data_IF_120545917914
#
_entry.id   IF_120545917914
#
_cell.length_a   1.000
_cell.length_b   1.000
_cell.length_c   1.000
_cell.angle_alpha   90.00
_cell.angle_beta   90.00
_cell.angle_gamma   90.00
#
_symmetry.space_group_name_H-M   'P 1'
#
loop_
_entity.id
_entity.type
_entity.pdbx_description
1 polymer ?
#
# COMPACT_ATOMS: atom_id res chain seq x y z
N UNK A 1 25.39 7.30 -18.41
CA UNK A 1 25.60 8.41 -17.12
C UNK A 1 24.67 8.04 -15.95
N UNK A 2 23.16 8.49 -16.34
CA UNK A 2 22.03 8.43 -15.82
C UNK A 2 22.05 7.23 -14.95
N UNK A 3 22.12 5.80 -15.54
CA UNK A 3 22.24 4.59 -14.77
C UNK A 3 22.78 4.35 -13.54
N UNK A 4 24.01 4.87 -13.55
CA UNK A 4 24.87 4.82 -12.58
C UNK A 4 24.49 5.92 -10.92
N UNK A 5 23.73 6.74 -11.38
CA UNK A 5 22.92 7.94 -10.37
C UNK A 5 21.94 6.38 -9.56
N UNK A 6 21.29 5.73 -10.51
CA UNK A 6 19.69 5.61 -10.19
C UNK A 6 20.20 4.19 -9.34
N UNK A 7 21.19 3.51 -9.67
CA UNK A 7 22.19 2.01 -9.41
C UNK A 7 22.28 2.30 -7.55
N UNK A 8 22.99 3.62 -7.69
CA UNK A 8 23.83 4.23 -6.42
C UNK A 8 22.65 4.42 -5.31
N UNK A 9 21.42 5.10 -6.00
CA UNK A 9 20.76 5.39 -4.86
C UNK A 9 19.60 3.79 -4.35
N UNK A 10 19.42 3.25 -5.45
CA UNK A 10 18.99 1.70 -5.02
C UNK A 10 19.59 1.32 -3.96
N UNK A 11 21.24 1.33 -4.34
CA UNK A 11 21.68 0.71 -2.53
C UNK A 11 21.27 1.16 -1.29
N UNK A 12 21.53 2.37 -1.81
CA UNK A 12 21.49 3.39 -0.62
C UNK A 12 19.88 2.82 0.11
N UNK A 13 18.95 2.80 0.16
CA UNK A 13 17.94 2.29 0.12
C UNK A 13 17.17 1.28 0.88
N UNK A 14 18.25 0.27 0.52
CA UNK A 14 17.85 -1.60 0.63
C UNK A 14 18.52 -1.57 2.28
N UNK A 15 19.35 -0.12 2.86
CA UNK A 15 19.31 -0.07 4.31
C UNK A 15 18.15 -0.47 5.04
N UNK A 16 16.90 -0.32 4.67
CA UNK A 16 15.92 0.54 5.97
C UNK A 16 14.68 -0.09 5.03
N UNK A 17 14.43 -1.60 5.07
CA UNK A 17 13.40 -1.97 4.14
C UNK A 17 12.42 -2.20 4.56
N UNK A 18 11.21 -1.81 4.58
CA UNK A 18 9.87 -1.57 4.94
C UNK A 18 8.80 -2.43 4.85
N UNK A 19 8.47 -2.48 3.67
CA UNK A 19 7.52 -3.34 2.79
C UNK A 19 7.90 -3.78 1.42
N UNK A 20 7.80 -5.42 1.42
CA UNK A 20 8.01 -5.89 0.22
C UNK A 20 6.68 -6.64 -0.25
N UNK A 21 6.22 -6.32 -1.66
CA UNK A 21 5.34 -6.63 -2.04
C UNK A 21 5.62 -7.38 -3.30
N UNK A 22 5.43 -8.78 -3.47
CA UNK A 22 5.54 -9.53 -4.80
C UNK A 22 4.69 -9.43 -5.89
N UNK A 23 4.58 -8.99 -7.12
CA UNK A 23 4.00 -8.63 -8.29
C UNK A 23 4.73 -9.51 -9.07
N UNK A 24 4.09 -10.78 -9.43
CA UNK A 24 4.13 -11.43 -10.36
C UNK A 24 6.25 -11.98 -10.45
N UNK A 25 6.74 -11.87 -11.76
CA UNK A 25 8.00 -11.92 -11.57
C UNK A 25 9.09 -10.46 -10.78
N UNK A 26 8.15 -9.61 -10.42
CA UNK A 26 8.31 -8.65 -9.45
C UNK A 26 8.75 -8.25 -8.12
N UNK A 27 9.40 -7.88 -7.69
CA UNK A 27 9.52 -7.05 -6.40
C UNK A 27 9.30 -5.52 -6.36
N UNK A 28 7.97 -5.21 -5.33
CA UNK A 28 8.08 -4.07 -5.46
C UNK A 28 9.02 -3.99 -3.83
N UNK A 29 9.41 -2.68 -3.51
CA UNK A 29 10.74 -3.22 -2.46
C UNK A 29 10.22 -1.44 -1.95
N UNK A 30 9.62 -1.60 -0.77
CA UNK A 30 9.46 0.19 -0.12
C UNK A 30 10.75 0.17 1.02
N UNK A 31 11.56 1.12 0.93
CA UNK A 31 12.54 1.79 2.10
C UNK A 31 12.60 2.94 2.32
N UNK A 32 12.89 3.09 3.37
CA UNK A 32 13.36 4.90 3.85
C UNK A 32 13.38 5.72 2.85
N UNK A 33 14.16 5.54 1.57
CA UNK A 33 14.49 6.60 0.40
C UNK A 33 13.74 6.02 -0.55
N UNK A 34 12.64 5.36 -0.53
CA UNK A 34 12.02 5.10 -1.98
C UNK A 34 11.50 3.96 -2.65
N UNK A 35 10.46 4.04 -3.40
CA UNK A 35 10.30 2.88 -4.28
C UNK A 35 11.24 1.86 -5.15
N UNK A 36 11.52 0.70 -5.35
CA UNK A 36 12.04 -0.09 -6.20
C UNK A 36 11.88 -1.00 -6.43
N UNK A 37 11.49 -1.53 -8.05
CA UNK A 37 10.97 -2.99 -8.17
C UNK A 37 12.49 -3.77 -8.77
N UNK A 38 12.56 -4.82 -8.64
CA UNK A 38 13.50 -6.16 -8.38
C UNK A 38 12.83 -6.89 -9.63
N UNK A 39 13.58 -7.37 -10.88
CA UNK A 39 12.94 -8.43 -11.06
C UNK A 39 13.91 -9.85 -11.06
N UNK A 40 12.90 -10.66 -10.38
CA UNK A 40 13.05 -11.79 -10.04
C UNK A 40 14.39 -12.80 -10.99
N UNK A 41 13.56 -12.96 -12.55
CA UNK A 41 14.29 -13.74 -13.26
C UNK A 41 15.56 -12.77 -13.62
N UNK A 42 16.04 -11.54 -13.91
CA UNK A 42 17.58 -11.21 -14.18
C UNK A 42 18.30 -10.01 -13.48
N UNK A 43 17.07 -9.97 -11.98
CA UNK A 43 18.22 -8.97 -11.07
C UNK A 43 17.90 -7.65 -11.34
N UNK A 44 17.99 -7.23 -12.33
CA UNK A 44 17.38 -6.08 -12.42
C UNK A 44 16.85 -4.95 -11.73
N UNK A 45 17.05 -3.76 -11.41
CA UNK A 45 16.81 -2.76 -10.43
C UNK A 45 15.81 -1.51 -11.18
N UNK A 46 14.95 -1.11 -11.49
CA UNK A 46 14.42 -0.20 -11.56
C UNK A 46 13.72 0.93 -10.46
N UNK A 47 14.63 2.06 -10.23
CA UNK A 47 13.79 3.40 -9.31
C UNK A 47 12.70 4.07 -9.60
N UNK A 48 11.92 4.32 -8.75
CA UNK A 48 10.79 5.37 -8.72
C UNK A 48 10.79 6.63 -7.69
N UNK A 49 10.78 7.56 -8.96
CA UNK A 49 11.09 9.22 -8.08
C UNK A 49 10.19 10.15 -8.68
N UNK A 50 9.87 11.21 -7.80
CA UNK A 50 9.03 12.38 -8.99
C UNK A 50 9.56 12.15 -10.60
N UNK A 51 10.99 12.31 -11.08
CA UNK A 51 11.76 12.42 -12.45
C UNK A 51 11.23 11.15 -13.26
N UNK A 52 10.87 9.76 -12.32
CA UNK A 52 10.15 8.47 -12.87
C UNK A 52 8.53 8.44 -13.11
N UNK A 53 8.35 9.37 -12.34
CA UNK A 53 6.69 9.61 -12.91
C UNK A 53 5.84 9.59 -11.38
N UNK A 54 6.62 9.07 -9.90
CA UNK A 54 5.63 9.39 -8.89
C UNK A 54 5.22 10.66 -8.47
N UNK A 55 3.95 11.22 -8.31
CA UNK A 55 3.16 12.18 -7.57
C UNK A 55 4.41 13.44 -6.52
N UNK A 56 4.54 12.06 -5.29
CA UNK A 56 4.82 12.55 -4.49
C UNK A 56 6.47 12.10 -3.88
N UNK A 57 6.95 12.09 -2.69
CA UNK A 57 8.35 11.92 -2.18
C UNK A 57 8.16 10.78 -1.11
N UNK A 58 6.88 10.32 -0.05
CA UNK A 58 7.36 10.53 0.84
C UNK A 58 6.03 9.19 1.50
N UNK A 59 5.93 7.79 0.19
CA UNK A 59 5.25 6.61 0.69
C UNK A 59 5.31 6.03 2.04
N UNK A 60 3.88 5.77 2.50
CA UNK A 60 4.19 5.28 4.24
C UNK A 60 3.49 3.88 3.85
N UNK A 61 2.87 3.50 2.73
CA UNK A 61 2.10 1.82 2.53
C UNK A 61 2.02 1.78 1.25
N UNK A 62 2.61 0.76 0.43
CA UNK A 62 2.76 -0.12 -0.61
C UNK A 62 1.47 -1.34 -0.31
N UNK A 63 0.89 -2.06 -1.77
CA UNK A 63 -0.17 -3.21 -1.44
C UNK A 63 -0.23 -3.19 -2.50
N UNK A 64 0.06 -4.89 -3.44
CA UNK A 64 -0.20 -5.35 -4.91
C UNK A 64 -1.91 -5.80 -4.59
N UNK A 65 -2.74 -5.37 -5.97
CA UNK A 65 -3.63 -6.13 -6.42
C UNK A 65 -3.17 -6.57 -8.19
N UNK A 66 -3.29 -7.92 -7.62
CA UNK A 66 -3.07 -9.29 -8.54
C UNK A 66 -4.37 -9.20 -9.66
N UNK A 67 -5.69 -8.71 -9.33
CA UNK A 67 -6.77 -8.45 -10.18
C UNK A 67 -6.18 -7.37 -11.63
N UNK A 68 -6.03 -6.37 -10.71
CA UNK A 68 -5.89 -5.20 -11.32
C UNK A 68 -4.80 -4.84 -11.82
N UNK A 69 -3.31 -5.50 -11.51
CA UNK A 69 -2.53 -5.54 -12.21
C UNK A 69 -1.43 -4.02 -11.84
N UNK A 70 -1.56 -3.53 -10.59
CA UNK A 70 -1.27 -2.57 -9.85
C UNK A 70 -0.72 -2.60 -8.60
N UNK A 71 -0.09 -1.83 -8.11
CA UNK A 71 0.38 -1.22 -6.83
C UNK A 71 -0.32 -0.26 -6.24
N UNK A 72 -1.00 0.04 -5.20
CA UNK A 72 -0.93 1.11 -4.83
C UNK A 72 0.23 1.75 -3.72
N UNK A 73 0.34 3.02 -4.14
CA UNK A 73 1.39 3.33 -3.15
C UNK A 73 0.83 4.53 -2.66
N UNK A 74 0.80 4.34 -1.12
CA UNK A 74 -0.06 6.02 -0.38
C UNK A 74 1.21 6.76 -0.07
N UNK A 75 0.74 8.08 0.28
CA UNK A 75 1.59 9.02 0.36
C UNK A 75 0.91 9.40 2.00
N UNK A 76 2.14 10.37 3.00
CA UNK A 76 2.11 10.53 4.25
C UNK A 76 1.27 11.66 3.74
N UNK A 77 0.55 12.38 2.75
CA UNK A 77 -0.28 13.37 2.51
C UNK A 77 -1.17 13.09 2.08
N UNK A 78 -1.92 11.52 2.34
CA UNK A 78 -2.74 11.22 1.77
C UNK A 78 -2.93 10.88 -0.17
N UNK A 79 -2.45 11.68 -0.86
CA UNK A 79 -2.17 11.54 -2.01
C UNK A 79 -1.91 9.76 -2.40
N UNK A 80 -2.38 9.28 -3.30
CA UNK A 80 -2.31 8.34 -4.02
C UNK A 80 -1.97 8.28 -5.19
N UNK A 81 -0.60 7.00 -5.52
CA UNK A 81 -0.35 6.13 -6.89
C UNK A 81 -0.38 5.12 -7.27
N UNK A 82 -1.05 4.73 -8.36
CA UNK A 82 -0.98 3.63 -8.88
C UNK A 82 -0.10 3.31 -9.73
N UNK A 83 1.01 2.36 -9.45
CA UNK A 83 2.21 1.57 -10.22
C UNK A 83 2.14 0.47 -10.69
N UNK A 84 2.38 0.23 -12.13
CA UNK A 84 2.51 -0.88 -12.83
C UNK A 84 3.39 -1.20 -13.03
N UNK A 85 3.83 -2.82 -13.29
CA UNK A 85 5.21 -3.40 -13.47
C UNK A 85 6.50 -2.65 -14.74
N UNK A 86 5.09 -2.11 -15.98
CA UNK A 86 5.58 -1.65 -16.96
C UNK A 86 6.36 -0.18 -16.59
N UNK A 87 6.10 0.66 -15.63
CA UNK A 87 6.65 1.53 -15.27
C UNK A 87 5.68 2.46 -15.40
N UNK A 88 4.12 2.12 -15.59
CA UNK A 88 3.14 3.26 -15.73
C UNK A 88 2.92 3.94 -14.46
N UNK A 89 2.54 5.05 -14.15
CA UNK A 89 2.15 5.46 -13.24
C UNK A 89 0.65 6.38 -13.16
N UNK A 90 -0.23 5.69 -12.56
CA UNK A 90 -1.53 7.16 -12.76
C UNK A 90 -1.95 7.67 -11.38
N UNK A 91 -2.33 8.90 -11.11
CA UNK A 91 -2.86 9.60 -9.78
C UNK A 91 -3.78 9.11 -9.37
N UNK A 92 -4.15 9.49 -7.85
CA UNK A 92 -5.98 9.80 -7.54
C UNK A 92 -5.18 10.66 -6.47
N UNK A 93 -5.61 11.81 -6.94
CA UNK A 93 -5.17 12.86 -6.43
C UNK A 93 -6.76 13.53 -5.24
N UNK A 94 -7.73 12.69 -5.43
CA UNK A 94 -9.02 12.86 -5.07
C UNK A 94 -9.27 13.23 -3.35
N UNK A 95 -8.80 12.07 -2.68
CA UNK A 95 -8.28 12.06 -1.13
C UNK A 95 -7.24 13.33 -1.04
N UNK A 96 -6.07 13.52 -1.32
CA UNK A 96 -5.27 14.46 -1.10
C UNK A 96 -6.03 16.03 -1.23
N UNK A 97 -6.19 16.14 -2.37
CA UNK A 97 -7.12 17.32 -2.08
C UNK A 97 -8.49 17.57 -2.10
N UNK A 98 -9.35 16.69 -0.94
CA UNK A 98 -10.31 16.82 -0.51
C UNK A 98 -10.45 17.47 0.85
N UNK A 99 -10.94 18.94 0.84
CA UNK A 99 -10.80 19.80 1.76
C UNK A 99 -11.99 18.99 3.03
N UNK A 100 -10.91 18.95 4.18
CA UNK A 100 -11.89 17.86 5.01
C UNK A 100 -11.17 18.25 6.46
N UNK A 101 -11.76 18.60 7.79
CA UNK A 101 -11.17 18.74 8.66
C UNK A 101 -10.39 17.84 9.84
N UNK A 102 -10.53 16.20 9.48
CA UNK A 102 -10.49 15.17 9.91
C UNK A 102 -9.02 14.94 8.97
N UNK A 103 -8.19 14.32 9.98
CA UNK A 103 -6.92 13.75 9.74
C UNK A 103 -7.17 12.40 8.50
N UNK A 104 -6.28 12.68 7.66
CA UNK A 104 -6.78 11.85 6.31
C UNK A 104 -5.20 10.49 6.30
N UNK A 105 -5.26 10.47 7.35
CA UNK A 105 -3.99 9.05 7.53
C UNK A 105 -3.98 7.84 6.49
N UNK A 106 -3.61 7.27 6.11
CA UNK A 106 -3.88 6.02 6.02
C UNK A 106 -3.32 4.97 6.79
N UNK A 107 -3.54 4.45 7.15
CA UNK A 107 -3.28 3.38 8.31
C UNK A 107 -2.95 2.36 7.86
N UNK A 108 -3.57 1.52 6.92
CA UNK A 108 -3.21 -0.02 6.35
C UNK A 108 -4.20 -0.29 5.54
N UNK A 109 -4.21 -1.50 4.37
CA UNK A 109 -4.83 -1.41 3.24
C UNK A 109 -4.98 -2.94 2.95
N UNK A 110 -6.28 -3.25 2.76
CA UNK A 110 -6.82 -4.35 2.21
C UNK A 110 -7.00 -4.65 1.19
N UNK A 111 -7.35 -5.50 0.39
CA UNK A 111 -7.39 -5.91 -1.16
C UNK A 111 -8.98 -6.85 -0.72
N UNK A 112 -9.82 -6.63 -1.99
CA UNK A 112 -10.51 -7.60 -1.84
C UNK A 112 -11.14 -7.32 -3.64
N UNK A 113 -10.71 -8.29 -4.55
CA UNK A 113 -10.85 -8.22 -5.84
C UNK A 113 -10.15 -6.91 -6.50
N UNK A 114 -10.78 -6.11 -7.27
CA UNK A 114 -9.95 -5.02 -8.30
C UNK A 114 -9.91 -3.57 -6.81
N UNK A 115 -10.24 -3.78 -5.73
CA UNK A 115 -10.89 -2.95 -4.39
C UNK A 115 -9.41 -3.06 -3.99
N UNK A 116 -9.12 -1.93 -3.19
CA UNK A 116 -8.24 -1.44 -2.41
C UNK A 116 -9.04 -0.75 -1.19
N UNK A 117 -9.31 -1.19 0.12
CA UNK A 117 -9.71 -0.68 1.23
C UNK A 117 -9.34 -0.24 2.17
N UNK A 118 -8.72 1.25 2.23
CA UNK A 118 -7.82 1.94 3.20
C UNK A 118 -8.23 2.35 4.42
N UNK A 119 -7.91 1.86 5.54
CA UNK A 119 -8.03 1.99 6.98
C UNK A 119 -7.27 3.47 7.34
N UNK A 120 -8.11 4.83 7.71
CA UNK A 120 -8.06 5.98 7.60
C UNK A 120 -8.71 6.35 8.70
N UNK A 121 -7.72 7.68 9.49
CA UNK A 121 -8.17 8.60 10.79
C UNK A 121 -9.93 9.36 11.06
N UNK A 122 -10.63 8.77 9.99
CA UNK A 122 -12.19 9.07 10.06
C UNK A 122 -12.59 8.42 9.36
N UNK A 123 -12.14 6.88 8.63
CA UNK A 123 -12.98 5.95 8.06
C UNK A 123 -11.93 5.22 7.85
N UNK A 124 -12.96 4.71 6.37
CA UNK A 124 -12.89 3.70 5.13
C UNK A 124 -12.58 4.47 3.91
N UNK A 125 -11.97 4.32 2.73
CA UNK A 125 -11.65 4.71 1.33
C UNK A 125 -11.35 3.32 1.01
N UNK A 126 -12.60 3.45 -0.03
CA UNK A 126 -12.38 2.04 -0.95
C UNK A 126 -11.93 2.76 -2.44
N UNK A 127 -11.07 2.10 -3.12
CA UNK A 127 -10.21 2.46 -4.06
C UNK A 127 -10.73 1.22 -5.39
N UNK A 128 -10.90 1.68 -6.60
CA UNK A 128 -11.17 0.80 -7.59
C UNK A 128 -9.80 0.98 -8.32
N UNK A 129 -8.61 0.08 -8.14
CA UNK A 129 -7.74 0.01 -8.65
C UNK A 129 -7.71 -0.49 -10.09
N UNK A 130 -8.74 -0.76 -10.92
CA UNK A 130 -8.65 -1.11 -12.17
C UNK A 130 -9.28 -0.13 -13.13
N UNK A 131 -10.12 0.35 -12.60
CA UNK A 131 -10.74 2.18 -12.77
C UNK A 131 -9.73 3.18 -12.40
N UNK A 132 -8.90 2.96 -11.45
CA UNK A 132 -8.16 3.77 -11.14
C UNK A 132 -9.01 5.19 -10.45
N UNK A 133 -10.03 5.35 -9.45
CA UNK A 133 -10.32 6.22 -8.62
C UNK A 133 -10.69 5.45 -7.73
N UNK A 134 -10.96 6.54 -6.53
CA UNK A 134 -11.94 6.29 -5.30
C UNK A 134 -13.49 6.00 -5.95
N UNK A 135 -13.89 4.85 -5.33
CA UNK A 135 -14.97 4.47 -5.59
C UNK A 135 -16.51 4.67 -4.90
N UNK A 136 -16.24 4.44 -2.91
CA UNK A 136 -17.03 5.13 -2.49
C UNK A 136 -15.64 5.61 -1.06
N UNK A 137 -16.28 6.49 -0.25
CA UNK A 137 -15.61 6.41 0.73
C UNK A 137 -16.62 6.69 2.20
N UNK A 138 -16.46 6.17 3.18
CA UNK A 138 -16.92 5.59 4.36
C UNK A 138 -16.58 6.73 5.62
N UNK A 139 -17.06 7.65 5.56
CA UNK A 139 -16.66 8.37 6.92
C UNK A 139 -17.80 7.88 8.07
N UNK A 140 -16.79 7.50 8.84
CA UNK A 140 -17.12 6.42 10.27
C UNK A 140 -16.98 7.39 10.95
N UNK A 141 -16.45 8.79 11.22
CA UNK A 141 -15.84 9.51 12.41
C UNK A 141 -14.97 8.95 13.38
N UNK A 142 -14.58 7.98 13.01
CA UNK A 142 -13.43 7.01 14.05
C UNK A 142 -12.30 6.96 13.14
N UNK A 143 -10.94 6.83 14.28
CA UNK A 143 -9.43 6.36 13.66
C UNK A 143 -9.56 5.08 13.60
N UNK A 144 -9.68 4.07 11.93
CA UNK A 144 -9.74 3.12 12.02
C UNK A 144 -8.17 2.17 11.62
N UNK A 145 -7.79 1.86 12.25
CA UNK A 145 -6.26 0.88 11.96
C UNK A 145 -6.41 -0.05 11.53
N UNK A 146 -7.07 -0.75 11.59
CA UNK A 146 -6.85 -2.13 10.45
C UNK A 146 -8.28 -2.25 9.73
N UNK A 147 -8.52 -2.86 8.89
CA UNK A 147 -9.55 -3.49 8.22
C UNK A 147 -9.38 -5.29 8.20
N UNK A 148 -10.50 -5.67 7.95
CA UNK A 148 -10.53 -7.17 7.94
C UNK A 148 -11.98 -7.27 7.15
N UNK A 149 -12.25 -8.31 5.86
CA UNK A 149 -13.30 -9.01 5.18
C UNK A 149 -12.96 -10.26 5.68
N UNK A 150 -14.36 -10.55 5.86
CA UNK A 150 -14.78 -12.09 6.32
C UNK A 150 -16.28 -12.27 6.04
N UNK A 151 -16.36 -12.97 5.54
CA UNK A 151 -17.46 -13.47 5.31
C UNK A 151 -18.76 -12.86 5.04
N UNK A 152 -18.69 -12.18 3.72
CA UNK A 152 -19.12 -10.82 3.66
C UNK A 152 -19.34 -9.97 4.19
N UNK A 153 -18.70 -9.39 5.56
CA UNK A 153 -19.12 -8.67 6.30
C UNK A 153 -17.07 -7.77 6.17
N UNK A 154 -17.28 -6.75 6.24
CA UNK A 154 -15.82 -5.64 6.40
C UNK A 154 -16.47 -5.36 8.09
N UNK A 155 -14.94 -5.22 8.48
CA UNK A 155 -14.54 -5.10 9.77
C UNK A 155 -13.68 -3.77 10.07
N UNK A 156 -14.00 -2.73 10.66
CA UNK A 156 -13.40 -1.98 10.80
C UNK A 156 -12.81 -1.47 12.27
N UNK A 157 -11.41 -1.62 12.84
CA UNK A 157 -10.54 -1.68 14.18
C UNK A 157 -9.79 -0.44 14.27
N UNK A 158 -10.58 0.06 15.77
CA UNK A 158 -9.57 1.23 16.08
C UNK A 158 -8.17 0.76 16.82
N UNK A 159 -7.20 1.40 16.88
CA UNK A 159 -6.21 1.25 17.42
C UNK A 159 -6.25 0.72 18.85
N UNK A 160 -7.77 1.00 20.07
CA UNK A 160 -7.78 0.83 21.16
C UNK A 160 -8.50 -0.61 21.03
N UNK A 161 -8.62 -1.35 19.80
CA UNK A 161 -9.21 -2.46 20.12
C UNK A 161 -10.66 -2.34 19.36
N UNK A 162 -11.60 -1.36 19.53
CA UNK A 162 -12.90 -1.54 19.26
C UNK A 162 -13.01 -1.80 17.50
N UNK A 163 -14.15 -2.61 17.98
CA UNK A 163 -14.53 -3.23 16.54
C UNK A 163 -15.73 -2.93 15.62
N UNK A 164 -15.75 -2.18 14.59
CA UNK A 164 -17.25 -1.77 14.00
C UNK A 164 -17.36 -2.59 13.06
N UNK A 165 -18.63 -3.33 11.96
CA UNK A 165 -18.61 -4.16 11.37
C UNK A 165 -19.74 -3.84 10.15
N UNK A 166 -19.97 -4.42 9.30
CA UNK A 166 -20.79 -3.51 8.26
C UNK A 166 -20.84 -4.92 7.46
N UNK A 167 -22.33 -5.35 6.51
CA UNK A 167 -22.33 -6.23 5.85
C UNK A 167 -22.21 -5.58 4.36
N UNK A 168 -21.02 -6.39 3.80
CA UNK A 168 -20.46 -5.64 2.28
C UNK A 168 -21.76 -5.40 1.42
N UNK A 169 -23.07 -5.84 1.43
CA UNK A 169 -24.15 -5.67 0.63
C UNK A 169 -25.21 -4.17 0.87
N UNK A 170 -24.65 -3.95 2.43
CA UNK A 170 -25.36 -2.74 2.86
C UNK A 170 -24.73 -1.27 2.36
N UNK A 171 -25.28 -0.39 2.21
CA UNK A 171 -24.60 0.68 2.06
C UNK A 171 -23.92 1.30 2.92
N UNK A 172 -22.48 1.18 2.64
CA UNK A 172 -21.59 1.62 3.59
C UNK A 172 -21.59 3.07 3.74
N UNK A 173 -21.51 4.00 3.41
CA UNK A 173 -21.76 5.11 3.34
C UNK A 173 -22.64 5.62 4.41
N UNK A 174 -23.97 5.08 4.33
CA UNK A 174 -24.58 5.07 5.84
C UNK A 174 -24.13 4.79 7.27
N UNK A 175 -23.46 5.39 8.03
CA UNK A 175 -22.93 5.46 9.14
C UNK A 175 -23.69 4.26 9.89
N UNK A 176 -24.86 4.20 9.95
CA UNK A 176 -25.74 3.44 10.83
C UNK A 176 -25.81 1.91 10.38
N UNK A 177 -25.26 1.82 9.33
CA UNK A 177 -25.35 0.47 8.75
C UNK A 177 -24.22 -0.50 9.22
N UNK A 178 -23.13 0.70 10.20
CA UNK A 178 -21.84 0.10 11.01
C UNK A 178 -22.54 -0.17 12.31
N UNK A 179 -22.00 -1.64 12.92
CA UNK A 179 -22.65 -1.35 13.97
C UNK A 179 -21.63 -2.52 14.82
N UNK A 180 -21.09 -1.74 16.26
CA UNK A 180 -20.17 -2.30 17.29
C UNK A 180 -20.65 -3.55 17.58
N UNK A 181 -19.09 -4.87 17.23
CA UNK A 181 -19.12 -5.97 17.32
C UNK A 181 -18.20 -6.18 18.67
N UNK A 182 -18.49 -7.35 19.65
CA UNK A 182 -17.64 -7.74 20.62
C UNK A 182 -16.96 -9.12 20.38
N UNK A 183 -17.17 -9.74 19.32
CA UNK A 183 -16.50 -11.03 18.92
C UNK A 183 -16.22 -10.80 17.18
N UNK A 184 -15.27 -11.89 16.74
CA UNK A 184 -15.23 -11.44 15.08
C UNK A 184 -14.12 -13.03 15.23
N UNK A 185 -13.83 -13.17 14.15
CA UNK A 185 -12.75 -14.71 13.93
C UNK A 185 -11.22 -14.28 14.16
N UNK A 186 -11.16 -15.02 14.91
CA UNK A 186 -9.55 -14.90 15.29
C UNK A 186 -8.55 -14.69 14.45
N UNK A 187 -7.43 -13.92 14.05
CA UNK A 187 -6.57 -13.73 12.80
C UNK A 187 -7.08 -12.60 11.75
N UNK A 188 -8.17 -12.65 12.06
CA UNK A 188 -8.92 -11.81 10.28
C UNK A 188 -8.06 -10.82 10.52
N UNK A 189 -7.94 -9.41 11.09
CA UNK A 189 -6.88 -7.91 11.18
C UNK A 189 -5.70 -8.21 11.02
N UNK A 190 -4.73 -10.09 11.00
CA UNK A 190 -3.61 -9.59 11.00
C UNK A 190 -3.10 -9.31 9.28
N UNK A 191 -1.93 -8.83 9.35
CA UNK A 191 -1.18 -7.89 7.68
C UNK A 191 -0.61 -9.19 7.51
N UNK A 192 -0.41 -9.22 6.55
CA UNK A 192 0.14 -10.20 5.44
C UNK A 192 1.52 -9.34 4.78
N UNK A 193 2.55 -10.54 6.06
CA UNK A 193 4.18 -10.04 5.85
C UNK A 193 4.68 -11.33 5.11
N UNK A 194 4.07 -11.83 4.63
CA UNK A 194 5.01 -13.32 3.87
C UNK A 194 5.61 -12.86 2.65
N UNK A 195 5.64 -11.64 1.54
CA UNK A 195 6.76 -11.51 0.95
C UNK A 195 8.01 -10.92 2.00
N UNK A 196 7.62 -10.01 2.69
CA UNK A 196 8.30 -9.46 3.38
C UNK A 196 9.65 -10.79 3.92
N UNK A 197 8.89 -11.36 4.70
CA UNK A 197 9.59 -13.06 5.54
C UNK A 197 10.07 -13.35 4.55
N UNK A 198 9.68 -13.75 3.49
CA UNK A 198 10.05 -14.67 2.07
C UNK A 198 11.06 -13.87 1.61
N UNK A 199 11.23 -12.51 0.73
CA UNK A 199 12.09 -11.92 0.43
C UNK A 199 13.32 -11.23 0.90
N UNK A 200 13.17 -10.76 2.59
CA UNK A 200 13.78 -9.11 2.96
C UNK A 200 15.40 -9.84 2.85
N UNK A 201 15.60 -11.29 2.96
CA UNK A 201 16.99 -11.84 2.90
C UNK A 201 17.54 -11.52 1.38
N UNK A 202 17.08 -11.74 0.42
CA UNK A 202 17.17 -11.51 -0.93
C UNK A 202 17.85 -9.93 -1.19
N UNK A 203 16.48 -9.23 -0.85
CA UNK A 203 16.39 -8.16 -1.09
C UNK A 203 18.02 -7.22 -0.07
N UNK A 204 18.30 -7.87 1.53
CA UNK A 204 19.43 -7.27 1.95
C UNK A 204 20.64 -7.84 1.16
N UNK A 205 20.79 -8.91 0.36
CA UNK A 205 22.00 -8.80 -0.28
C UNK A 205 22.55 -7.99 -1.21
N UNK A 206 21.74 -7.23 -1.59
CA UNK A 206 21.48 -6.25 -2.70
C UNK A 206 22.25 -4.52 -2.47
N UNK A 207 23.11 -4.73 -1.00
CA UNK A 207 22.92 -3.10 -0.04
C UNK A 207 24.22 -3.36 -0.47
N UNK A 208 24.76 -2.15 -0.49
CA UNK A 208 26.58 -1.30 -0.83
C UNK A 208 27.58 -2.46 0.12
N UNK A 209 28.86 -2.76 -0.85
CA UNK A 209 28.98 -3.71 -0.39
C UNK A 209 29.08 -5.27 -0.59
N UNK A 210 27.82 -5.42 -1.29
CA UNK A 210 27.59 -7.10 -2.06
C UNK A 210 28.38 -7.34 -2.79
N UNK A 211 28.23 -8.78 -3.52
CA UNK A 211 29.32 -9.03 -4.62
C UNK A 211 29.32 -8.36 -5.46
N UNK A 212 28.02 -7.96 -5.89
CA UNK A 212 27.73 -7.84 -7.21
C UNK A 212 27.96 -6.12 -7.37
N UNK A 213 28.03 -5.37 -6.34
CA UNK A 213 28.60 -3.96 -5.75
C UNK A 213 29.83 -3.43 -6.18
N UNK A 214 30.64 -4.46 -6.03
CA UNK A 214 32.38 -4.37 -6.44
C UNK A 214 32.54 -4.12 -8.21
N UNK A 215 31.83 -4.08 -8.57
CA UNK A 215 31.98 -4.22 -9.90
C UNK A 215 31.52 -3.03 -10.69
N UNK A 216 31.30 -2.08 -10.15
CA UNK A 216 30.50 -0.98 -10.50
C UNK A 216 31.37 0.34 -10.35
#
# INVERSE_FOLDING_TARGET
>A
SGQGIGTWNAYMAYHDIQQIRKAGNYLFVLASNGLYQYNLNDGSIATYDKVSGLSDACITNIAWNSRAGRLIAVYDNSNIDLVETNGDVTNISDLYSKSMTEDKTVNTIRMDAQYAYLATNFGVVKVDMARAEISETYNLGIAVARLALDDGRIYARTASGEVWAADLTANLIDRNNWGRVDSWRPGIFDLDTSDYDEYHGLVSTLTPGGPDYNYM
#
